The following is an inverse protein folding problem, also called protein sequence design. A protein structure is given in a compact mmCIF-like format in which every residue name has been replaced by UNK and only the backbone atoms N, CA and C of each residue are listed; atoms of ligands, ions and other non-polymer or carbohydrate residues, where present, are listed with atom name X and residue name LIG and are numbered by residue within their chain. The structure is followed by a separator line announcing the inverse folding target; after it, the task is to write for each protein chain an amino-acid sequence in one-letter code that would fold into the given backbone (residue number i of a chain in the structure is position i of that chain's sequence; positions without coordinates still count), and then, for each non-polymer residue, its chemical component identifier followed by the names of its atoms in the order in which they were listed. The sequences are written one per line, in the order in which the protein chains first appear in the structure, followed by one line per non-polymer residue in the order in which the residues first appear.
data_IF_745225085971
#
_entry.id   IF_745225085971
#
_cell.length_a   1.000
_cell.length_b   1.000
_cell.length_c   1.000
_cell.angle_alpha   90.00
_cell.angle_beta   90.00
_cell.angle_gamma   90.00
#
_symmetry.space_group_name_H-M   'P 1'
#
loop_
_entity.id
_entity.type
_entity.pdbx_description
1 polymer ?
#
# COMPACT_ATOMS: atom_id res chain seq x y z
N UNK A 1 -9.70 -20.04 4.21
CA UNK A 1 -8.60 -20.67 4.41
C UNK A 1 -7.53 -18.88 4.65
N UNK A 2 -6.63 -19.64 5.86
CA UNK A 2 -5.88 -18.95 6.29
C UNK A 2 -4.67 -18.69 5.31
N UNK A 3 -4.38 -16.95 5.26
CA UNK A 3 -3.06 -16.75 4.51
C UNK A 3 -1.61 -17.70 5.61
N UNK A 4 -0.70 -17.33 4.71
CA UNK A 4 0.65 -18.00 4.98
C UNK A 4 1.27 -16.89 5.38
N UNK A 5 1.36 -16.99 6.91
CA UNK A 5 2.48 -15.63 7.44
C UNK A 5 3.89 -15.60 6.37
N UNK A 6 4.67 -16.58 6.39
CA UNK A 6 6.06 -16.08 5.43
C UNK A 6 5.63 -15.73 4.24
N UNK A 7 4.74 -16.26 3.68
CA UNK A 7 4.07 -15.46 1.94
C UNK A 7 3.84 -14.14 2.38
N UNK A 8 3.12 -13.87 3.21
CA UNK A 8 2.28 -12.01 2.74
C UNK A 8 3.37 -11.58 3.61
N UNK A 9 3.89 -11.69 4.54
CA UNK A 9 5.62 -11.10 5.12
C UNK A 9 6.45 -10.79 4.22
N UNK A 10 7.14 -12.10 3.71
CA UNK A 10 7.81 -11.93 2.16
C UNK A 10 7.29 -10.81 1.22
N UNK A 11 5.97 -10.75 0.87
CA UNK A 11 5.54 -10.21 -0.23
C UNK A 11 5.39 -8.99 0.40
N UNK A 12 4.77 -8.28 1.66
CA UNK A 12 5.32 -6.63 2.13
C UNK A 12 6.41 -6.63 1.93
N UNK A 13 7.45 -6.99 2.36
CA UNK A 13 9.30 -6.54 2.25
C UNK A 13 9.45 -6.60 0.67
N UNK A 14 8.87 -7.53 0.12
CA UNK A 14 9.18 -7.19 -1.55
C UNK A 14 8.63 -6.14 -1.98
N UNK A 15 7.04 -5.82 -1.98
CA UNK A 15 6.32 -4.45 -2.68
C UNK A 15 6.99 -3.49 -1.78
N UNK A 16 7.20 -3.03 -0.57
CA UNK A 16 7.76 -1.96 0.00
C UNK A 16 9.01 -1.95 -0.84
N UNK A 17 10.08 -2.89 -0.51
CA UNK A 17 11.32 -2.74 -1.57
C UNK A 17 10.99 -2.29 -3.27
N UNK A 18 10.32 -2.73 -4.20
CA UNK A 18 9.49 -1.81 -5.39
C UNK A 18 9.31 -0.61 -5.19
N UNK A 19 8.45 -0.17 -4.03
CA UNK A 19 7.88 0.83 -3.67
C UNK A 19 9.16 2.48 -3.68
N UNK A 20 10.09 1.38 -2.92
CA UNK A 20 11.10 2.24 -2.73
C UNK A 20 12.41 2.68 -3.96
N UNK A 21 12.38 1.27 -4.55
CA UNK A 21 13.35 1.06 -5.99
C UNK A 21 12.52 1.99 -6.81
N UNK A 22 11.12 2.03 -7.20
CA UNK A 22 10.48 3.24 -8.04
C UNK A 22 11.14 4.73 -7.28
N UNK A 23 11.54 5.00 -6.04
CA UNK A 23 11.47 6.41 -5.83
C UNK A 23 13.46 6.92 -6.18
N UNK A 24 14.16 6.10 -7.26
CA UNK A 24 15.66 6.09 -6.86
C UNK A 24 15.23 7.14 -8.46
N UNK A 25 16.65 7.84 -8.46
CA UNK A 25 16.81 8.63 -9.57
C UNK A 25 16.75 7.96 -11.10
N UNK A 26 17.38 6.46 -11.07
CA UNK A 26 17.26 5.77 -12.52
C UNK A 26 16.23 5.48 -12.77
N UNK A 27 15.37 5.09 -11.83
CA UNK A 27 13.68 4.59 -12.31
C UNK A 27 12.67 5.72 -12.31
N UNK A 28 13.07 6.77 -11.74
CA UNK A 28 12.58 8.58 -12.48
C UNK A 28 12.56 9.19 -13.26
N UNK A 29 14.00 8.65 -13.70
CA UNK A 29 13.87 8.79 -14.68
C UNK A 29 13.67 8.27 -16.17
N UNK A 30 13.30 7.10 -16.08
CA UNK A 30 12.58 6.34 -17.16
C UNK A 30 11.61 6.31 -17.36
N UNK A 31 10.57 6.59 -16.16
CA UNK A 31 9.29 6.91 -16.22
C UNK A 31 8.57 8.34 -16.53
N UNK A 32 7.37 8.62 -16.84
CA UNK A 32 6.85 9.89 -16.84
C UNK A 32 6.79 10.09 -15.03
N UNK A 33 6.77 11.61 -14.77
CA UNK A 33 6.72 11.86 -13.31
C UNK A 33 5.38 11.31 -12.45
N UNK A 34 4.16 11.55 -13.59
CA UNK A 34 2.79 10.93 -13.01
C UNK A 34 2.70 9.56 -13.03
N UNK A 35 3.25 8.61 -13.97
CA UNK A 35 3.00 7.37 -13.83
C UNK A 35 3.98 7.12 -12.52
N UNK A 36 5.06 7.68 -12.35
CA UNK A 36 6.09 7.27 -11.64
C UNK A 36 5.21 7.27 -9.81
N UNK A 37 4.54 8.51 -9.84
CA UNK A 37 4.25 8.68 -8.66
C UNK A 37 3.07 7.80 -8.32
N UNK A 38 2.14 7.89 -9.39
CA UNK A 38 0.68 6.83 -9.26
C UNK A 38 1.37 5.19 -8.73
N UNK A 39 2.38 4.65 -9.83
CA UNK A 39 2.78 3.87 -9.17
C UNK A 39 3.59 3.42 -7.94
N UNK A 40 3.99 4.48 -7.54
CA UNK A 40 4.57 4.16 -5.95
C UNK A 40 3.27 4.34 -4.85
N UNK A 41 2.22 5.24 -5.16
CA UNK A 41 1.04 5.05 -4.41
C UNK A 41 0.36 3.87 -4.43
N UNK A 42 -0.05 3.36 -6.18
CA UNK A 42 -0.80 1.90 -6.01
C UNK A 42 0.32 0.68 -4.96
N UNK A 43 1.64 0.28 -4.92
CA UNK A 43 2.46 -0.08 -4.45
C UNK A 43 2.70 0.24 -2.98
N UNK A 44 2.53 1.51 -2.75
CA UNK A 44 2.30 1.35 -0.69
C UNK A 44 0.96 0.62 -0.46
N UNK A 45 -0.29 1.30 -1.21
CA UNK A 45 -1.56 0.17 -1.11
C UNK A 45 -1.58 -1.12 -0.85
N UNK A 46 -0.74 -1.47 -1.73
CA UNK A 46 -0.61 -2.99 -2.12
C UNK A 46 0.31 -3.74 -0.72
N UNK A 47 1.35 -2.80 -0.52
CA UNK A 47 2.13 -3.25 0.70
C UNK A 47 1.11 -3.39 1.61
N UNK A 48 0.14 -2.49 1.63
CA UNK A 48 -0.44 -2.09 3.20
C UNK A 48 -1.27 -3.53 3.36
N UNK A 49 -1.97 -3.63 2.03
CA UNK A 49 -3.30 -5.52 2.13
C UNK A 49 -2.32 -6.13 2.04
N UNK A 50 -0.64 -6.50 2.19
CA UNK A 50 -0.03 -7.87 2.50
C UNK A 50 0.13 -7.53 3.43
N UNK A 51 0.37 -6.75 4.22
CA UNK A 51 0.71 -6.41 5.74
C UNK A 51 -0.40 -6.63 6.65
N UNK A 52 -1.66 -6.48 6.29
CA UNK A 52 -2.84 -6.77 7.19
C UNK A 52 -3.38 -8.05 7.03
N UNK A 53 -3.16 -8.47 5.53
CA UNK A 53 -2.87 -9.92 5.46
C UNK A 53 -2.19 -11.27 6.16
N UNK A 54 -0.75 -9.87 6.39
CA UNK A 54 0.29 -11.09 7.38
C UNK A 54 -0.18 -11.04 9.22
N UNK A 55 -0.69 -9.31 9.31
CA UNK A 55 -0.92 -9.34 10.60
C UNK A 55 -2.78 -10.15 11.17
N UNK A 56 -3.32 -9.97 10.17
CA UNK A 56 -4.62 -10.77 10.42
C UNK A 56 -5.05 -12.22 9.51
N UNK A 57 -4.06 -13.12 9.57
CA UNK A 57 -4.35 -14.40 8.46
C UNK A 57 -5.67 -14.86 8.31
N UNK A 58 -6.58 -14.75 8.99
CA UNK A 58 -8.20 -15.18 9.44
C UNK A 58 -9.21 -14.35 8.79
N UNK A 59 -8.84 -13.36 8.28
CA UNK A 59 -9.49 -11.96 8.00
C UNK A 59 -10.16 -12.43 6.41
N UNK A 60 -11.19 -12.10 6.15
CA UNK A 60 -11.72 -12.10 4.49
C UNK A 60 -11.17 -11.15 3.55
N UNK A 61 -10.64 -11.46 2.25
CA UNK A 61 -10.61 -10.46 1.39
C UNK A 61 -10.84 -9.53 1.68
N UNK A 62 -12.17 -8.97 1.16
CA UNK A 62 -12.82 -7.85 1.58
C UNK A 62 -12.52 -7.16 3.22
N UNK A 63 -12.79 -7.72 3.75
CA UNK A 63 -12.38 -6.98 5.41
C UNK A 63 -10.65 -6.26 5.15
N UNK A 64 -10.24 -7.13 4.81
CA UNK A 64 -8.54 -6.81 4.34
C UNK A 64 -8.57 -5.58 3.40
N UNK A 65 -9.29 -6.03 2.50
CA UNK A 65 -9.35 -4.63 1.65
C UNK A 65 -10.03 -2.92 2.10
N UNK A 66 -11.15 -3.36 2.80
CA UNK A 66 -11.83 -2.13 3.70
C UNK A 66 -10.59 -1.97 4.86
N UNK A 67 -10.34 -2.48 5.20
CA UNK A 67 -8.86 -1.91 6.36
C UNK A 67 -8.20 -1.39 6.00
N UNK A 68 -7.84 -1.58 4.84
CA UNK A 68 -6.51 -1.33 4.20
C UNK A 68 -6.53 0.12 3.70
N UNK A 69 -7.87 0.28 2.94
CA UNK A 69 -8.50 1.55 2.12
C UNK A 69 -8.53 2.81 3.15
N UNK A 70 -9.52 1.72 4.24
CA UNK A 70 -9.38 3.07 5.40
C UNK A 70 -8.00 3.70 6.13
N UNK A 71 -7.23 2.70 6.20
CA UNK A 71 -5.89 3.39 6.29
C UNK A 71 -5.26 4.12 5.53
N UNK A 72 -5.20 3.62 4.44
CA UNK A 72 -4.79 4.51 3.13
C UNK A 72 -5.37 5.92 3.68
N UNK A 73 -6.58 6.12 3.13
CA UNK A 73 -7.44 7.13 3.44
C UNK A 73 -7.06 8.43 4.64
N UNK A 74 -6.99 7.51 5.80
CA UNK A 74 -6.86 8.20 7.10
C UNK A 74 -5.05 8.77 6.88
N UNK A 75 -4.48 8.00 6.10
CA UNK A 75 -3.03 8.48 5.81
C UNK A 75 -2.95 10.21 5.29
N UNK A 76 -4.23 9.82 4.20
CA UNK A 76 -3.98 10.94 2.99
C UNK A 76 -5.06 12.38 3.86
N UNK A 77 -5.88 11.73 4.68
CA UNK A 77 -6.68 12.76 5.40
C UNK A 77 -5.79 13.49 6.25
N UNK A 78 -4.72 13.22 6.85
CA UNK A 78 -3.92 13.56 8.26
C UNK A 78 -2.52 14.42 7.37
N UNK A 79 -2.66 14.27 6.03
CA UNK A 79 -1.99 15.39 5.33
C UNK A 79 -2.60 16.65 5.23
N UNK A 80 -3.84 17.03 5.31
CA UNK A 80 -4.28 18.19 5.91
C UNK A 80 -4.31 18.95 7.25
N UNK A 81 -3.40 18.11 8.53
CA UNK A 81 -3.06 18.61 9.47
C UNK A 81 -1.91 18.87 9.53
N UNK A 82 -1.84 20.13 9.90
CA UNK A 82 -0.27 20.57 9.81
C UNK A 82 -0.05 21.06 11.32
N UNK A 83 -0.48 20.28 12.35
CA UNK A 83 0.27 20.91 13.75
C UNK A 83 1.61 20.80 14.13
N UNK A 84 2.58 21.51 14.62
CA UNK A 84 4.18 21.44 14.68
C UNK A 84 4.68 20.08 14.83
N UNK A 85 3.72 19.09 16.31
CA UNK A 85 4.43 18.09 16.54
C UNK A 85 4.17 16.90 15.20
N UNK A 86 3.51 17.03 14.46
CA UNK A 86 2.97 16.32 13.13
C UNK A 86 3.60 16.46 12.28
N UNK A 87 4.20 17.69 12.31
CA UNK A 87 5.10 18.05 11.27
C UNK A 87 6.48 17.83 11.08
N UNK A 88 7.07 17.92 12.60
CA UNK A 88 7.84 17.35 13.36
C UNK A 88 8.09 15.84 12.81
N UNK A 89 7.22 14.90 13.08
CA UNK A 89 7.23 13.69 12.55
C UNK A 89 8.00 13.43 11.09
N UNK A 90 7.04 14.48 10.12
CA UNK A 90 7.30 14.09 8.79
C UNK A 90 8.55 14.57 8.70
N UNK A 91 8.82 15.24 8.89
CA UNK A 91 10.37 16.24 8.71
C UNK A 91 11.31 15.09 8.84
N UNK A 92 11.46 13.89 9.88
CA UNK A 92 12.39 12.70 9.89
C UNK A 92 12.02 12.00 8.73
N UNK A 93 12.85 11.42 8.01
CA UNK A 93 12.99 10.40 6.56
C UNK A 93 11.46 9.53 6.59
N UNK A 94 11.48 8.78 7.85
CA UNK A 94 10.53 7.81 7.75
C UNK A 94 9.37 8.33 8.05
N UNK A 95 8.55 9.41 9.08
CA UNK A 95 7.83 10.18 8.99
C UNK A 95 7.32 10.83 7.55
N UNK A 96 8.01 11.35 6.85
CA UNK A 96 8.08 11.88 5.48
C UNK A 96 7.60 10.83 4.79
N UNK A 97 8.00 9.75 4.55
CA UNK A 97 7.76 8.41 3.88
C UNK A 97 5.82 7.84 4.24
N UNK A 98 6.02 8.16 5.75
CA UNK A 98 4.57 7.16 5.75
C UNK A 98 3.44 8.22 5.89
N UNK A 99 3.84 9.81 6.53
CA UNK A 99 2.87 10.47 6.69
C UNK A 99 2.87 11.16 5.06
N UNK A 100 3.58 11.27 4.44
CA UNK A 100 3.63 12.39 3.58
C UNK A 100 3.31 13.90 3.73
N UNK A 101 2.96 15.17 2.76
CA UNK A 101 3.07 16.34 2.83
C UNK A 101 2.02 16.96 2.54
N UNK A 102 1.48 16.36 1.42
CA UNK A 102 -0.11 17.28 0.41
C UNK A 102 -0.64 16.14 -0.03
N UNK A 103 -2.14 16.53 0.43
CA UNK A 103 -3.05 16.10 -0.08
C UNK A 103 -3.54 16.32 -1.73
N UNK A 104 -4.02 14.99 -2.44
CA UNK A 104 -3.78 14.61 -3.39
C UNK A 104 -4.68 13.84 -4.32
N UNK A 105 -6.10 14.64 -4.60
CA UNK A 105 -6.75 13.37 -5.11
C UNK A 105 -6.35 12.00 -6.00
N UNK A 106 -5.46 12.11 -6.70
CA UNK A 106 -5.25 11.17 -7.80
C UNK A 106 -4.33 9.93 -6.39
N UNK A 107 -3.83 10.71 -5.27
CA UNK A 107 -3.21 9.70 -4.54
C UNK A 107 -4.43 8.64 -4.23
N UNK A 108 -5.41 9.16 -4.02
CA UNK A 108 -6.75 8.34 -3.52
C UNK A 108 -6.96 7.66 -4.21
N UNK A 109 -7.38 7.73 -5.81
CA UNK A 109 -7.33 6.67 -7.08
C UNK A 109 -6.06 5.38 -6.78
N UNK A 110 -4.84 6.20 -6.20
CA UNK A 110 -4.04 5.14 -7.03
C UNK A 110 -4.13 4.24 -5.74
N UNK A 111 -4.29 4.40 -4.06
CA UNK A 111 -4.51 3.66 -3.71
C UNK A 111 -5.58 2.68 -3.01
N UNK A 112 -6.38 3.33 -4.08
CA UNK A 112 -7.71 2.24 -4.50
C UNK A 112 -7.29 1.07 -5.60
N UNK A 113 -6.74 1.59 -6.53
CA UNK A 113 -6.43 0.46 -7.47
C UNK A 113 -5.32 -0.22 -7.33
N UNK A 114 -4.54 0.08 -6.12
CA UNK A 114 -3.54 -0.83 -5.78
C UNK A 114 -4.12 -2.03 -5.15
N UNK A 115 -4.73 -1.38 -4.08
CA UNK A 115 -5.65 -2.49 -2.70
C UNK A 115 -6.47 -2.72 -3.87
N UNK A 116 -7.71 -3.42 -4.35
CA UNK A 116 -7.97 -3.47 -5.15
C UNK A 116 -7.39 -4.66 -5.89
N UNK A 117 -6.53 -4.62 -6.42
CA UNK A 117 -5.84 -5.25 -7.48
C UNK A 117 -5.36 -6.28 -6.87
N UNK A 118 -4.14 -6.14 -5.34
CA UNK A 118 -4.24 -7.09 -4.06
C UNK A 118 -5.35 -7.65 -4.15
N UNK A 119 -6.20 -7.25 -3.55
CA UNK A 119 -7.86 -7.79 -2.89
C UNK A 119 -8.30 -9.07 -4.58
N UNK A 120 -8.00 -8.55 -5.59
CA UNK A 120 -8.53 -9.84 -6.42
C UNK A 120 -7.70 -10.85 -7.00
N UNK A 121 -6.33 -10.20 -7.11
CA UNK A 121 -5.34 -11.44 -6.70
C UNK A 121 -5.42 -12.48 -5.80
N UNK A 122 -5.66 -12.07 -4.78
CA UNK A 122 -5.66 -12.62 -3.32
C UNK A 122 -7.21 -13.44 -3.66
N UNK A 123 -7.72 -13.06 -3.94
CA UNK A 123 -9.49 -13.98 -4.78
C UNK A 123 -9.42 -14.93 -5.57
N UNK A 124 -8.73 -14.29 -6.47
CA UNK A 124 -8.44 -15.38 -7.62
C UNK A 124 -7.64 -16.78 -7.11
N UNK A 125 -6.11 -16.51 -6.45
CA UNK A 125 -5.43 -17.09 -5.88
C UNK A 125 -6.43 -18.27 -4.86
N UNK A 126 -7.12 -17.72 -4.39
CA UNK A 126 -8.44 -18.69 -3.25
C UNK A 126 -9.13 -19.16 -3.93
N UNK A 127 -9.52 -18.71 -4.84
CA UNK A 127 -10.46 -19.09 -6.06
C UNK A 127 -10.13 -20.62 -6.24
N UNK A 128 -8.94 -20.43 -6.93
CA UNK A 128 -8.05 -21.31 -7.78
C UNK A 128 -7.71 -23.10 -6.90
N UNK A 129 -7.08 -22.09 -5.38
CA UNK A 129 -6.97 -23.35 -4.44
C UNK A 129 -8.55 -24.27 -4.03
N UNK A 130 -9.67 -23.43 -4.28
CA UNK A 130 -10.48 -24.29 -3.93
C UNK A 130 -10.88 -25.31 -4.77
N UNK A 131 -11.01 -25.08 -6.13
CA UNK A 131 -11.29 -25.74 -7.37
C UNK A 131 -10.26 -26.74 -7.54
N UNK A 132 -9.16 -27.01 -6.72
CA UNK A 132 -7.52 -27.78 -7.34
C UNK A 132 -7.76 -28.71 -6.16
N UNK A 133 -8.58 -28.06 -4.81
CA UNK A 133 -8.77 -29.38 -3.63
C UNK A 133 -9.95 -30.47 -3.66
#
# INVERSE_FOLDING_TARGET
VSRHPLTYGALTVFIAALGLLSRTAYITALLPGIINAYLGDALWAAMIFTGFGFLFRNIRTETAAILSLLFCYLIECSQLYHAPWIDEIRSSTLGGLILGWQFVWSDIFAYTVGVCAAALLEWAVKRNRRLSS
#
